data_IF_691672553387
#
_entry.id   IF_691672553387
#
_cell.length_a   1.000
_cell.length_b   1.000
_cell.length_c   1.000
_cell.angle_alpha   90.00
_cell.angle_beta   90.00
_cell.angle_gamma   90.00
#
_symmetry.space_group_name_H-M   'P 1'
#
loop_
_entity.id
_entity.type
_entity.pdbx_description
1 polymer ?
#
# COMPACT_ATOMS: atom_id res chain seq x y z
N UNK A 1 -0.25 1.45 -40.23
CA UNK A 1 -0.65 -0.02 -39.81
C UNK A 1 -1.67 -0.49 -41.51
N UNK A 2 -1.32 -1.16 -42.26
CA UNK A 2 -2.18 -2.13 -43.21
C UNK A 2 -2.86 -2.74 -42.74
N UNK A 3 -4.15 -3.37 -43.24
CA UNK A 3 -5.27 -4.52 -42.91
C UNK A 3 -5.92 -4.79 -41.46
N UNK A 4 -6.36 -3.67 -40.59
CA UNK A 4 -6.88 -3.43 -39.36
C UNK A 4 -8.14 -2.66 -39.75
N UNK A 5 -8.85 -4.00 -39.45
CA UNK A 5 -10.50 -3.19 -39.30
C UNK A 5 -10.87 -3.20 -38.08
N UNK A 6 -11.55 -1.95 -37.81
CA UNK A 6 -12.33 -1.40 -36.25
C UNK A 6 -13.86 -1.83 -36.55
N UNK A 7 -14.16 -2.12 -35.53
CA UNK A 7 -15.58 -2.38 -35.45
C UNK A 7 -16.57 -1.43 -34.29
N UNK A 8 -17.13 -0.41 -34.44
CA UNK A 8 -17.88 0.35 -33.79
C UNK A 8 -19.34 0.46 -33.83
N UNK A 9 -20.43 0.16 -32.57
CA UNK A 9 -22.03 0.52 -32.53
C UNK A 9 -21.87 1.82 -32.69
N UNK A 10 -23.17 2.00 -32.93
CA UNK A 10 -23.90 3.61 -32.79
C UNK A 10 -24.05 3.76 -31.36
N UNK A 11 -23.88 5.24 -30.48
CA UNK A 11 -23.42 5.22 -28.78
C UNK A 11 -25.27 4.54 -28.38
N UNK A 12 -26.19 5.22 -29.58
CA UNK A 12 -27.44 4.94 -28.92
C UNK A 12 -27.57 3.35 -28.63
N UNK A 13 -27.32 2.28 -29.55
CA UNK A 13 -27.10 1.35 -29.37
C UNK A 13 -26.66 0.64 -28.18
N UNK A 14 -25.85 1.10 -27.46
CA UNK A 14 -24.74 1.22 -26.04
C UNK A 14 -25.43 1.16 -25.21
N UNK A 15 -25.08 0.16 -24.20
CA UNK A 15 -25.54 0.84 -22.50
C UNK A 15 -24.26 1.44 -22.01
N UNK A 16 -24.36 2.51 -21.44
CA UNK A 16 -23.28 3.21 -21.31
C UNK A 16 -22.52 2.93 -19.67
N UNK A 17 -23.17 1.79 -18.69
CA UNK A 17 -22.56 1.43 -17.61
C UNK A 17 -22.32 -0.26 -17.62
N UNK A 18 -22.47 -0.98 -18.70
CA UNK A 18 -22.33 -2.61 -19.30
C UNK A 18 -21.29 -2.82 -18.01
N UNK A 19 -21.56 -3.64 -17.27
CA UNK A 19 -20.55 -4.04 -16.59
C UNK A 19 -19.88 -3.49 -15.58
N UNK A 20 -20.92 -2.48 -14.99
CA UNK A 20 -20.13 -1.55 -14.12
C UNK A 20 -19.54 -2.55 -12.76
N UNK A 21 -20.29 -3.43 -12.57
CA UNK A 21 -19.62 -3.83 -11.08
C UNK A 21 -18.00 -4.28 -11.16
N UNK A 22 -18.32 -5.04 -12.55
CA UNK A 22 -17.11 -6.11 -13.06
C UNK A 22 -15.54 -4.92 -13.48
N UNK A 23 -16.21 -3.98 -14.43
CA UNK A 23 -15.29 -3.04 -14.43
C UNK A 23 -14.95 -1.76 -13.49
N UNK A 24 -15.61 -1.16 -12.90
CA UNK A 24 -15.42 -0.09 -12.13
C UNK A 24 -14.80 -1.03 -10.53
N UNK A 25 -15.50 -1.91 -10.23
CA UNK A 25 -15.09 -2.53 -8.76
C UNK A 25 -13.77 -3.23 -9.04
N UNK A 26 -14.26 -4.69 -8.97
CA UNK A 26 -13.43 -5.71 -9.65
C UNK A 26 -12.35 -5.66 -10.35
N UNK A 27 -12.31 -4.74 -11.59
CA UNK A 27 -10.67 -4.29 -12.19
C UNK A 27 -10.35 -3.18 -11.43
N UNK A 28 -10.93 -2.34 -11.03
CA UNK A 28 -10.25 -1.42 -10.30
C UNK A 28 -9.53 -1.74 -9.01
N UNK A 29 -10.31 -2.46 -8.28
CA UNK A 29 -9.34 -3.23 -6.91
C UNK A 29 -8.11 -3.97 -7.78
N UNK A 30 -8.70 -4.82 -8.25
CA UNK A 30 -7.15 -5.71 -8.93
C UNK A 30 -6.38 -5.33 -9.58
N UNK A 31 -6.69 -4.34 -10.20
CA UNK A 31 -5.57 -3.40 -10.99
C UNK A 31 -4.41 -2.82 -9.54
N UNK A 32 -5.42 -1.72 -8.72
CA UNK A 32 -4.88 -0.76 -7.67
C UNK A 32 -4.49 -1.72 -6.91
N UNK A 33 -5.04 -2.93 -6.38
CA UNK A 33 -4.92 -2.83 -4.73
C UNK A 33 -4.36 -4.43 -4.93
N UNK A 34 -4.25 -5.40 -5.70
CA UNK A 34 -4.25 -6.67 -5.29
C UNK A 34 -2.73 -6.86 -6.27
N UNK A 35 -2.49 -5.99 -7.54
CA UNK A 35 -1.50 -6.10 -8.74
C UNK A 35 -0.56 -5.42 -7.72
N UNK A 36 -1.11 -4.27 -7.22
CA UNK A 36 0.38 -3.13 -7.28
C UNK A 36 1.03 -3.16 -5.32
N UNK A 37 0.06 -4.37 -4.83
CA UNK A 37 0.04 -4.37 -3.25
C UNK A 37 1.54 -4.26 -2.34
N UNK A 38 2.55 -5.63 -3.27
CA UNK A 38 3.99 -5.45 -3.07
C UNK A 38 5.01 -4.73 -2.86
N UNK A 39 4.18 -3.48 -3.69
CA UNK A 39 5.09 -2.12 -4.03
C UNK A 39 5.16 -1.22 -2.39
N UNK A 40 3.61 -1.01 -2.16
CA UNK A 40 3.36 -0.57 -1.05
C UNK A 40 3.71 -1.15 0.61
N UNK A 41 3.34 -2.23 0.72
CA UNK A 41 2.72 -2.80 2.02
C UNK A 41 4.64 -3.60 2.01
N UNK A 42 5.20 -3.83 1.74
CA UNK A 42 6.55 -4.46 2.72
C UNK A 42 6.94 -2.42 2.90
N UNK A 43 7.26 -1.81 2.55
CA UNK A 43 7.65 -0.15 2.59
C UNK A 43 7.01 0.38 3.91
N UNK A 44 5.77 0.26 4.11
CA UNK A 44 5.03 0.78 5.66
C UNK A 44 5.56 -0.71 6.39
N UNK A 45 5.35 -1.49 6.22
CA UNK A 45 5.43 -2.60 7.29
C UNK A 45 7.30 -2.52 7.81
N UNK A 46 8.09 -1.83 7.02
CA UNK A 46 9.16 -1.63 6.91
C UNK A 46 9.55 -0.73 7.85
N UNK A 47 8.82 0.76 7.70
CA UNK A 47 8.37 2.21 7.81
C UNK A 47 8.04 1.52 9.50
N UNK A 48 6.87 1.22 9.71
CA UNK A 48 6.50 0.48 11.11
C UNK A 48 6.88 -0.12 12.08
N UNK A 49 7.92 -0.91 11.88
CA UNK A 49 8.91 -1.95 12.70
C UNK A 49 9.90 -0.97 12.94
N UNK A 50 10.56 0.02 12.28
CA UNK A 50 11.46 0.97 12.67
C UNK A 50 10.74 2.27 13.52
N UNK A 51 9.93 2.74 13.06
CA UNK A 51 9.24 3.55 14.17
C UNK A 51 9.06 2.95 15.76
N UNK A 52 8.67 1.64 15.64
CA UNK A 52 8.36 1.08 16.96
C UNK A 52 9.70 0.60 17.96
N UNK A 53 10.76 0.38 16.96
CA UNK A 53 11.99 0.37 17.67
C UNK A 53 12.90 1.00 18.44
N UNK A 54 12.49 2.31 17.24
CA UNK A 54 13.18 3.97 17.84
C UNK A 54 12.34 4.39 19.11
N UNK A 55 11.04 4.02 19.42
CA UNK A 55 10.24 4.51 20.38
C UNK A 55 10.90 3.61 21.34
N UNK A 56 10.27 2.35 21.41
CA UNK A 56 10.91 1.29 22.66
C UNK A 56 12.42 2.09 23.04
N UNK A 57 13.36 1.99 22.08
CA UNK A 57 15.04 2.37 22.16
C UNK A 57 15.36 3.15 22.84
N UNK A 58 14.46 4.52 22.32
CA UNK A 58 14.41 6.29 23.16
C UNK A 58 13.78 5.68 24.41
N UNK A 59 13.02 4.98 24.86
CA UNK A 59 12.06 4.46 25.99
C UNK A 59 13.24 4.13 27.30
N UNK A 60 14.13 2.93 26.73
CA UNK A 60 14.81 2.18 27.32
C UNK A 60 16.11 3.00 27.78
N UNK A 61 16.90 3.69 26.33
CA UNK A 61 18.03 4.49 27.06
C UNK A 61 17.61 5.93 27.63
N UNK A 62 16.47 6.83 27.52
CA UNK A 62 15.53 7.66 28.53
C UNK A 62 15.92 7.46 29.91
N UNK A 63 16.00 6.12 30.48
CA UNK A 63 15.68 6.00 31.62
C UNK A 63 17.52 5.64 32.16
N UNK A 64 17.44 6.17 33.17
CA UNK A 64 18.96 6.08 34.35
C UNK A 64 19.13 4.80 34.51
N UNK A 65 20.55 4.39 33.73
CA UNK A 65 20.38 2.64 34.34
C UNK A 65 21.15 3.02 35.89
N UNK A 66 20.69 2.08 36.64
CA UNK A 66 21.35 1.82 38.09
C UNK A 66 22.40 1.59 38.09
N UNK A 67 23.16 0.77 37.34
CA UNK A 67 24.28 0.74 37.34
C UNK A 67 25.47 1.54 37.10
N UNK A 68 25.32 2.52 36.98
CA UNK A 68 26.27 3.90 36.62
C UNK A 68 26.07 4.53 37.95
N UNK A 69 25.38 4.45 39.23
CA UNK A 69 25.87 4.83 40.31
C UNK A 69 25.96 3.61 41.39
N UNK A 70 26.31 2.68 41.03
CA UNK A 70 26.72 1.09 41.91
C UNK A 70 27.96 2.19 42.16
N UNK A 71 29.15 2.44 42.09
CA UNK A 71 30.49 2.47 42.47
C UNK A 71 30.65 3.91 43.48
N UNK A 72 29.47 4.96 42.83
CA UNK A 72 29.21 6.11 43.36
C UNK A 72 28.99 6.46 45.21
N UNK A 73 30.21 6.55 46.03
CA UNK A 73 30.28 6.63 47.36
C UNK A 73 30.70 8.06 47.59
#
# INVERSE_FOLDING_TARGET
MYGEHRFALAPNEQKAFKGFLDQAVVKVFKSYVWDQWLYFVPQTIGAYLLYDWAKKRNYEVGRKNPADYANDK
#
